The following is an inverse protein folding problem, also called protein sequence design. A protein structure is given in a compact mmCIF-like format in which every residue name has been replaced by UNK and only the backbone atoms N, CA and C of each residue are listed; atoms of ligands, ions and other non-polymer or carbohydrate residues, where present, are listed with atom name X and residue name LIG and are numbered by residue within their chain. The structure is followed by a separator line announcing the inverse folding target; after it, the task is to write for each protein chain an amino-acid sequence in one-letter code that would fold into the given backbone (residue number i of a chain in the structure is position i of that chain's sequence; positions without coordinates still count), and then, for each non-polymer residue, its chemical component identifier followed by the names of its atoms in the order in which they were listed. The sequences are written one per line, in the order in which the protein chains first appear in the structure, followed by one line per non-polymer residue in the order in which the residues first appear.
data_IF_240518169662
#
_entry.id   IF_240518169662
#
_cell.length_a   1.000
_cell.length_b   1.000
_cell.length_c   1.000
_cell.angle_alpha   90.00
_cell.angle_beta   90.00
_cell.angle_gamma   90.00
#
_symmetry.space_group_name_H-M   'P 1'
#
loop_
_entity.id
_entity.type
_entity.pdbx_description
1 polymer ?
#
# COMPACT_ATOMS: atom_id res chain seq x y z
N UNK A 1 38.10 27.62 8.24
CA UNK A 1 38.27 27.78 9.79
C UNK A 1 38.32 26.22 9.85
N UNK A 2 39.87 25.80 10.58
CA UNK A 2 40.37 24.27 10.91
C UNK A 2 39.70 23.91 12.33
N UNK A 3 39.98 22.70 12.15
CA UNK A 3 40.55 21.26 12.89
C UNK A 3 39.42 21.31 14.31
N UNK A 4 38.71 20.00 14.86
CA UNK A 4 38.99 19.87 15.44
C UNK A 4 38.87 17.81 15.69
N UNK A 5 40.58 17.30 15.87
CA UNK A 5 41.31 16.14 15.99
C UNK A 5 40.73 15.64 17.59
N UNK A 6 39.79 14.83 17.79
CA UNK A 6 40.04 14.27 19.00
C UNK A 6 40.48 12.48 19.16
N UNK A 7 41.45 12.35 20.04
CA UNK A 7 42.43 11.47 19.37
C UNK A 7 41.95 10.14 20.08
N UNK A 8 42.74 9.08 19.29
CA UNK A 8 42.64 7.49 20.05
C UNK A 8 43.29 7.52 20.80
N UNK A 9 43.61 6.48 21.45
CA UNK A 9 44.18 5.46 22.88
C UNK A 9 44.04 6.47 24.30
N UNK A 10 43.16 5.34 24.95
CA UNK A 10 44.15 5.25 26.46
C UNK A 10 43.81 3.60 26.48
N UNK A 11 44.45 2.19 26.34
CA UNK A 11 45.55 2.42 27.55
C UNK A 11 44.45 1.18 28.44
N UNK A 12 44.44 0.23 28.47
CA UNK A 12 44.58 -1.39 28.27
C UNK A 12 45.21 -1.77 29.67
N UNK A 13 44.92 -3.05 29.76
CA UNK A 13 45.36 -4.03 31.19
C UNK A 13 44.55 -3.87 32.25
N UNK A 14 44.07 -5.25 32.74
CA UNK A 14 44.17 -6.19 33.31
C UNK A 14 43.26 -7.60 32.89
N UNK A 15 44.17 -8.58 32.68
CA UNK A 15 44.19 -9.46 33.39
C UNK A 15 44.03 -10.99 33.83
N UNK A 16 43.80 -12.11 33.03
CA UNK A 16 43.73 -13.16 33.52
C UNK A 16 43.15 -13.42 34.79
N UNK A 17 42.55 -14.88 35.13
CA UNK A 17 42.90 -15.77 35.95
C UNK A 17 42.33 -17.19 35.10
N UNK A 18 43.16 -18.85 35.05
CA UNK A 18 42.63 -19.67 35.20
C UNK A 18 42.07 -20.38 34.86
N UNK A 19 41.49 -21.57 34.70
CA UNK A 19 41.03 -23.21 35.05
C UNK A 19 40.38 -23.27 35.59
N UNK A 20 39.06 -24.26 35.22
CA UNK A 20 38.87 -25.35 35.20
C UNK A 20 38.43 -26.26 34.60
N UNK A 21 38.31 -27.20 33.84
CA UNK A 21 37.58 -27.74 33.04
C UNK A 21 37.34 -29.16 33.87
N UNK A 22 35.33 -29.21 33.96
CA UNK A 22 35.30 -30.36 34.47
C UNK A 22 34.44 -31.08 33.46
N UNK A 23 34.20 -32.38 33.37
CA UNK A 23 33.56 -33.72 32.53
C UNK A 23 32.99 -34.22 33.68
N UNK A 24 31.49 -34.69 33.95
CA UNK A 24 31.32 -35.12 34.14
C UNK A 24 31.66 -36.68 34.09
N UNK A 25 31.72 -37.50 34.70
CA UNK A 25 32.08 -38.82 34.86
C UNK A 25 30.74 -39.77 34.55
N UNK A 26 31.24 -41.12 34.64
CA UNK A 26 30.22 -42.35 33.92
C UNK A 26 29.20 -42.50 34.61
N UNK A 27 28.10 -42.65 33.75
CA UNK A 27 26.63 -43.71 34.87
C UNK A 27 27.26 -44.67 35.69
N UNK A 28 26.77 -46.13 36.10
CA UNK A 28 27.16 -47.30 36.65
C UNK A 28 26.35 -48.38 35.80
N UNK A 29 27.14 -49.52 36.44
CA UNK A 29 26.48 -50.45 35.17
C UNK A 29 24.96 -50.86 35.62
N UNK A 30 24.06 -51.06 34.73
CA UNK A 30 22.66 -51.61 34.82
C UNK A 30 22.65 -53.15 34.84
N UNK A 31 22.00 -53.80 35.65
CA UNK A 31 22.00 -55.24 35.49
C UNK A 31 21.28 -55.88 34.78
N UNK A 32 22.00 -57.18 34.48
CA UNK A 32 21.15 -58.26 33.25
C UNK A 32 20.11 -58.25 32.89
N UNK A 33 19.48 -58.81 31.61
CA UNK A 33 18.38 -58.94 30.96
C UNK A 33 17.63 -60.21 31.72
N UNK A 34 16.77 -60.15 31.85
CA UNK A 34 15.54 -61.62 32.26
C UNK A 34 15.12 -62.29 30.77
N UNK A 35 14.44 -63.32 30.70
CA UNK A 35 14.83 -63.98 29.51
C UNK A 35 13.35 -63.87 28.97
N UNK A 36 13.43 -64.05 27.37
CA UNK A 36 12.40 -63.53 26.64
C UNK A 36 10.79 -64.31 26.75
N UNK A 37 10.37 -63.50 27.22
CA UNK A 37 8.35 -63.79 27.31
C UNK A 37 8.31 -63.31 25.60
N UNK A 38 7.64 -64.38 25.12
CA UNK A 38 7.06 -64.33 23.63
C UNK A 38 5.78 -63.47 23.01
N UNK A 39 6.37 -62.13 22.74
CA UNK A 39 5.90 -61.45 21.80
C UNK A 39 4.89 -61.78 21.04
N UNK A 40 3.50 -61.01 21.23
CA UNK A 40 2.30 -61.37 20.36
C UNK A 40 2.68 -60.21 19.43
N UNK A 41 2.20 -60.78 18.08
CA UNK A 41 2.68 -60.02 16.83
C UNK A 41 1.56 -58.45 17.34
N UNK A 42 3.10 -57.28 16.85
CA UNK A 42 2.39 -56.01 16.96
C UNK A 42 1.52 -55.83 15.39
N UNK A 43 0.67 -54.95 15.85
CA UNK A 43 -0.30 -54.63 14.47
C UNK A 43 0.64 -53.97 13.38
N UNK A 44 0.40 -54.36 12.07
CA UNK A 44 0.98 -53.16 10.70
C UNK A 44 1.06 -51.90 11.04
N UNK A 45 2.43 -51.34 10.99
CA UNK A 45 1.96 -50.06 11.26
C UNK A 45 2.09 -49.83 10.02
N UNK A 46 0.87 -48.49 9.45
CA UNK A 46 0.65 -47.72 8.49
C UNK A 46 1.83 -47.28 7.80
N UNK A 47 1.87 -47.35 6.67
CA UNK A 47 2.55 -46.56 5.68
C UNK A 47 2.68 -44.75 6.20
N UNK A 48 3.97 -44.82 5.90
CA UNK A 48 4.04 -43.17 5.89
C UNK A 48 3.30 -42.34 4.28
N UNK A 49 2.23 -41.80 4.98
CA UNK A 49 0.99 -40.80 4.08
C UNK A 49 1.93 -40.31 3.06
N UNK A 50 1.50 -40.08 1.58
CA UNK A 50 2.86 -38.86 0.51
C UNK A 50 2.78 -37.97 0.96
N UNK A 51 3.87 -37.43 0.89
CA UNK A 51 3.68 -35.62 0.98
C UNK A 51 2.77 -35.25 0.19
N UNK A 52 1.39 -34.47 1.27
CA UNK A 52 0.60 -33.38 0.81
C UNK A 52 1.11 -32.58 -0.70
N UNK A 53 0.67 -32.74 -1.46
CA UNK A 53 1.26 -32.34 -2.94
C UNK A 53 0.41 -30.19 -2.47
N UNK A 54 1.96 -29.91 -2.96
CA UNK A 54 1.55 -27.94 -2.68
C UNK A 54 0.16 -27.91 -2.81
N UNK A 55 -0.72 -27.29 -2.00
CA UNK A 55 -1.88 -26.88 -1.92
C UNK A 55 -2.36 -25.82 -2.84
N UNK A 56 -2.60 -25.89 -4.11
CA UNK A 56 -3.19 -25.52 -5.02
C UNK A 56 -3.66 -24.19 -4.85
N UNK A 57 -2.97 -23.01 -4.95
CA UNK A 57 -3.86 -21.74 -4.94
C UNK A 57 -4.74 -21.26 -5.08
N UNK A 58 -5.98 -21.50 -3.54
CA UNK A 58 -7.21 -21.15 -3.62
C UNK A 58 -8.15 -20.62 -4.63
N UNK A 59 -8.57 -21.67 -5.90
CA UNK A 59 -9.45 -20.48 -6.73
C UNK A 59 -10.32 -19.67 -6.50
N UNK A 60 -10.18 -18.47 -6.41
CA UNK A 60 -10.90 -17.61 -6.52
C UNK A 60 -10.24 -16.01 -6.38
N UNK A 61 -9.18 -15.77 -6.07
CA UNK A 61 -8.83 -14.78 -5.69
C UNK A 61 -9.08 -13.73 -6.91
N UNK A 62 -8.98 -12.47 -7.10
CA UNK A 62 -9.36 -11.86 -8.65
C UNK A 62 -7.81 -10.73 -8.16
N UNK A 63 -7.63 -10.36 -9.20
CA UNK A 63 -6.88 -8.65 -9.53
C UNK A 63 -7.77 -8.04 -10.33
N UNK A 64 -7.77 -6.15 -10.48
CA UNK A 64 -8.55 -5.68 -11.16
C UNK A 64 -7.14 -5.01 -11.42
N UNK A 65 -7.30 -3.73 -12.54
CA UNK A 65 -6.35 -3.13 -12.97
C UNK A 65 -6.91 -1.89 -14.42
N UNK A 66 -6.41 -0.98 -14.52
CA UNK A 66 -6.52 -0.51 -15.47
C UNK A 66 -6.00 -0.61 -16.49
N UNK A 67 -6.36 -0.63 -18.00
CA UNK A 67 -5.41 -1.48 -18.88
C UNK A 67 -5.70 -0.07 -20.51
N UNK A 68 -4.44 0.74 -20.76
CA UNK A 68 -4.55 1.85 -21.64
C UNK A 68 -5.24 1.61 -23.27
N UNK A 69 -6.42 1.62 -23.41
CA UNK A 69 -6.69 1.47 -24.93
C UNK A 69 -5.94 2.23 -26.12
N UNK A 70 -5.73 3.63 -26.11
CA UNK A 70 -5.22 4.55 -25.99
C UNK A 70 -4.72 5.71 -25.56
N UNK A 71 -4.50 7.06 -25.59
CA UNK A 71 -3.98 7.91 -24.97
C UNK A 71 -5.54 8.41 -23.71
N UNK A 72 -6.17 8.31 -24.66
CA UNK A 72 -7.62 8.84 -24.18
C UNK A 72 -8.54 7.89 -23.87
N UNK A 73 -8.53 6.79 -23.66
CA UNK A 73 -9.40 5.72 -23.39
C UNK A 73 -8.70 4.60 -22.61
N UNK A 74 -9.38 3.89 -21.05
CA UNK A 74 -9.01 3.01 -20.57
C UNK A 74 -9.89 2.12 -20.29
N UNK A 75 -9.47 1.03 -19.84
CA UNK A 75 -10.46 -0.23 -19.61
C UNK A 75 -10.06 -0.44 -17.99
N UNK A 76 -10.98 -0.51 -17.45
CA UNK A 76 -11.27 -1.76 -16.00
C UNK A 76 -11.03 -2.91 -15.94
N UNK A 77 -10.61 -3.68 -16.05
CA UNK A 77 -10.33 -5.68 -15.92
C UNK A 77 -10.07 -5.97 -14.68
N UNK A 78 -10.75 -7.33 -15.11
CA UNK A 78 -10.71 -7.87 -13.83
C UNK A 78 -10.18 -9.34 -14.05
N UNK A 79 -9.74 -9.88 -13.43
CA UNK A 79 -8.88 -11.04 -13.91
C UNK A 79 -8.73 -12.06 -12.72
N UNK A 80 -9.32 -13.72 -12.84
CA UNK A 80 -9.08 -14.43 -11.76
C UNK A 80 -7.56 -15.13 -11.94
N UNK A 81 -6.84 -15.23 -10.36
CA UNK A 81 -5.76 -15.90 -10.49
C UNK A 81 -5.41 -17.30 -10.61
N UNK A 82 -4.67 -17.98 -10.79
CA UNK A 82 -3.28 -17.11 -12.12
C UNK A 82 -3.60 -17.15 -13.23
N UNK A 83 -4.60 -17.98 -13.48
CA UNK A 83 -4.68 -18.07 -15.24
C UNK A 83 -6.16 -17.48 -16.20
N UNK A 84 -6.90 -17.00 -15.17
CA UNK A 84 -8.39 -16.70 -16.16
C UNK A 84 -8.41 -15.78 -17.13
N UNK A 85 -8.88 -16.07 -17.79
CA UNK A 85 -9.21 -15.10 -18.90
C UNK A 85 -9.50 -13.49 -18.28
N UNK A 86 -8.64 -12.51 -18.74
CA UNK A 86 -9.21 -11.40 -18.53
C UNK A 86 -10.69 -10.59 -19.30
N UNK A 87 -11.87 -10.13 -18.47
CA UNK A 87 -12.76 -9.49 -19.04
C UNK A 87 -13.04 -8.03 -18.08
N UNK A 88 -13.21 -7.01 -19.22
CA UNK A 88 -13.60 -5.61 -19.12
C UNK A 88 -14.82 -5.84 -18.50
N UNK A 89 -14.83 -5.12 -17.68
CA UNK A 89 -16.13 -4.70 -16.66
C UNK A 89 -16.58 -3.27 -16.95
N UNK A 90 -15.82 -2.06 -17.49
CA UNK A 90 -16.35 -0.97 -17.80
C UNK A 90 -15.50 -0.04 -19.15
N UNK A 91 -15.40 0.48 -19.93
CA UNK A 91 -14.34 1.52 -21.01
C UNK A 91 -14.67 2.64 -20.82
N UNK A 92 -14.16 3.90 -20.42
CA UNK A 92 -14.14 5.05 -20.04
C UNK A 92 -13.30 6.02 -20.96
N UNK A 93 -13.30 6.97 -21.28
CA UNK A 93 -13.17 7.88 -22.40
C UNK A 93 -12.58 8.87 -21.15
N UNK A 94 -11.25 8.48 -20.55
CA UNK A 94 -10.41 9.29 -19.83
C UNK A 94 -8.98 8.09 -19.43
N UNK A 95 -7.81 9.27 -19.85
CA UNK A 95 -6.41 8.59 -19.78
C UNK A 95 -5.99 7.70 -18.00
N UNK A 96 -5.79 6.29 -18.36
CA UNK A 96 -5.29 5.64 -17.53
C UNK A 96 -4.64 5.99 -16.33
N UNK A 97 -3.54 6.53 -16.17
CA UNK A 97 -2.56 7.48 -15.65
C UNK A 97 -3.08 8.39 -14.62
N UNK A 98 -3.93 8.96 -14.76
CA UNK A 98 -4.47 9.82 -13.99
C UNK A 98 -6.12 9.32 -13.16
N UNK A 99 -6.13 8.19 -13.80
CA UNK A 99 -7.57 8.02 -12.91
C UNK A 99 -7.22 7.32 -11.52
N UNK A 100 -8.54 6.57 -10.89
CA UNK A 100 -8.20 6.47 -9.65
C UNK A 100 -9.79 5.54 -9.45
N UNK A 101 -9.73 3.96 -9.07
CA UNK A 101 -11.01 3.08 -8.79
C UNK A 101 -11.59 2.92 -7.65
N UNK A 102 -12.45 2.91 -6.94
CA UNK A 102 -13.07 1.88 -5.80
C UNK A 102 -14.20 1.52 -6.33
N UNK A 103 -14.27 1.11 -5.10
CA UNK A 103 -14.96 -0.34 -5.00
C UNK A 103 -16.25 -0.74 -3.93
N UNK A 104 -17.65 -0.40 -4.66
CA UNK A 104 -18.97 -0.39 -3.52
C UNK A 104 -18.44 -1.29 -2.38
N UNK A 105 -19.57 -1.44 -1.11
CA UNK A 105 -19.73 -2.13 -0.34
C UNK A 105 -19.38 -3.85 -0.73
N UNK A 106 -20.72 -4.06 -1.93
CA UNK A 106 -20.96 -5.44 -2.03
C UNK A 106 -20.18 -5.99 -3.50
N UNK A 107 -18.92 -5.10 -3.78
CA UNK A 107 -18.22 -5.63 -5.04
C UNK A 107 -18.99 -5.70 -6.31
N UNK A 108 -20.03 -5.08 -6.62
CA UNK A 108 -21.07 -5.29 -7.59
C UNK A 108 -20.73 -3.75 -8.44
N UNK A 109 -20.26 -3.26 -8.16
CA UNK A 109 -20.15 -1.73 -8.52
C UNK A 109 -19.03 -1.27 -7.77
N UNK A 110 -18.32 0.16 -8.28
CA UNK A 110 -17.10 1.10 -8.77
C UNK A 110 -17.13 1.95 -8.72
N UNK A 111 -16.48 3.17 -8.62
CA UNK A 111 -16.12 4.28 -8.84
C UNK A 111 -15.14 4.48 -9.90
N UNK A 112 -14.96 5.13 -11.42
CA UNK A 112 -13.93 5.78 -11.59
C UNK A 112 -13.78 7.00 -11.52
N UNK A 113 -12.59 7.91 -11.22
CA UNK A 113 -12.27 9.11 -11.18
C UNK A 113 -11.43 9.13 -11.82
N UNK A 114 -11.17 10.61 -12.59
CA UNK A 114 -9.94 10.94 -13.74
C UNK A 114 -9.99 12.61 -13.11
N UNK A 115 -8.12 12.75 -12.75
CA UNK A 115 -8.00 14.01 -12.59
C UNK A 115 -8.05 15.08 -13.83
N UNK A 116 -8.30 16.04 -14.05
CA UNK A 116 -7.99 16.55 -15.08
C UNK A 116 -6.22 17.08 -15.53
N UNK A 117 -5.54 17.30 -16.66
CA UNK A 117 -4.07 17.28 -16.34
C UNK A 117 -4.07 18.79 -17.50
N UNK A 118 -4.90 19.40 -17.95
CA UNK A 118 -4.69 20.54 -19.33
C UNK A 118 -6.01 21.84 -18.77
N UNK A 119 -5.28 22.86 -19.56
CA UNK A 119 -6.27 23.83 -19.62
C UNK A 119 -7.22 23.49 -20.29
N UNK A 120 -8.45 23.95 -20.39
CA UNK A 120 -10.12 23.49 -20.30
C UNK A 120 -10.21 22.05 -19.95
N UNK A 121 -9.41 21.43 -19.39
CA UNK A 121 -10.17 19.75 -18.73
C UNK A 121 -11.11 20.29 -17.42
N UNK A 122 -11.45 19.17 -17.55
CA UNK A 122 -12.48 18.72 -16.12
C UNK A 122 -12.65 18.10 -15.54
N UNK A 123 -12.31 17.37 -14.43
CA UNK A 123 -12.32 16.32 -13.53
C UNK A 123 -13.57 15.44 -13.90
N UNK A 124 -13.40 13.86 -14.45
CA UNK A 124 -14.49 13.11 -14.78
C UNK A 124 -15.14 11.99 -13.93
N UNK A 125 -16.11 11.44 -13.64
CA UNK A 125 -16.56 10.40 -12.85
C UNK A 125 -17.85 9.54 -13.23
N UNK A 126 -17.23 7.90 -12.95
CA UNK A 126 -18.68 7.28 -13.18
C UNK A 126 -18.66 6.44 -12.29
N UNK A 127 -19.77 6.26 -12.24
CA UNK A 127 -20.62 4.72 -11.58
C UNK A 127 -20.47 3.56 -12.24
N UNK A 128 -19.73 3.00 -12.11
CA UNK A 128 -19.59 0.95 -12.63
C UNK A 128 -20.93 0.42 -12.15
N UNK A 129 -21.11 -0.26 -13.44
CA UNK A 129 -21.98 -1.32 -12.80
C UNK A 129 -21.59 -3.16 -13.63
N UNK A 130 -20.38 -3.21 -12.37
CA UNK A 130 -19.92 -4.73 -13.22
C UNK A 130 -20.90 -5.94 -12.82
N UNK A 131 -21.83 -5.76 -13.33
CA UNK A 131 -22.98 -6.38 -13.71
C UNK A 131 -23.26 -6.74 -14.98
N UNK A 132 -23.80 -5.13 -14.93
CA UNK A 132 -24.19 -4.67 -16.39
C UNK A 132 -23.12 -4.56 -17.62
N UNK A 133 -22.01 -4.31 -17.03
CA UNK A 133 -20.55 -4.01 -17.82
C UNK A 133 -20.99 -2.60 -18.60
N UNK A 134 -21.51 -1.48 -17.58
CA UNK A 134 -22.19 -0.22 -18.02
C UNK A 134 -21.10 0.59 -16.76
N UNK A 135 -21.22 1.51 -17.66
CA UNK A 135 -21.02 3.07 -16.28
C UNK A 135 -21.77 4.49 -16.98
N UNK A 136 -22.30 5.04 -15.36
CA UNK A 136 -22.85 5.94 -15.98
C UNK A 136 -22.47 7.25 -15.47
N UNK A 137 -21.69 8.69 -16.23
CA UNK A 137 -21.34 9.66 -15.52
C UNK A 137 -22.02 10.02 -14.42
N UNK A 138 -20.92 10.55 -13.23
CA UNK A 138 -20.96 10.93 -12.16
C UNK A 138 -21.66 12.89 -12.35
N UNK A 139 -22.35 13.80 -11.97
CA UNK A 139 -22.60 14.90 -12.04
C UNK A 139 -21.60 15.26 -11.20
N UNK A 140 -20.16 15.89 -11.68
CA UNK A 140 -19.59 16.77 -10.21
C UNK A 140 -19.92 18.38 -10.45
N UNK A 141 -20.90 18.61 -11.21
CA UNK A 141 -21.35 20.18 -10.98
C UNK A 141 -21.88 19.96 -9.66
N UNK A 142 -21.69 21.28 -8.57
CA UNK A 142 -21.76 21.66 -7.07
C UNK A 142 -20.57 21.29 -6.23
N UNK A 143 -19.41 20.12 -6.81
CA UNK A 143 -18.57 20.17 -5.72
C UNK A 143 -17.68 21.57 -6.30
N UNK A 144 -16.85 21.71 -5.20
CA UNK A 144 -15.93 22.92 -4.89
C UNK A 144 -14.73 21.42 -6.39
N UNK A 145 -14.03 22.77 -7.05
CA UNK A 145 -12.98 21.89 -7.98
C UNK A 145 -13.86 21.15 -8.92
N UNK A 146 -14.73 20.79 -9.21
CA UNK A 146 -15.88 19.95 -10.14
C UNK A 146 -15.60 20.58 -11.33
N UNK A 147 -15.18 21.79 -11.85
CA UNK A 147 -15.19 22.48 -13.22
C UNK A 147 -14.27 22.66 -13.66
N UNK A 148 -13.24 22.50 -13.45
CA UNK A 148 -11.94 22.74 -14.15
C UNK A 148 -10.76 22.15 -13.46
N UNK A 149 -9.52 22.39 -14.17
CA UNK A 149 -7.88 21.89 -13.48
C UNK A 149 -7.57 21.48 -12.55
N UNK A 150 -8.39 22.89 -11.47
CA UNK A 150 -7.35 22.98 -10.21
C UNK A 150 -6.58 24.06 -10.39
N UNK A 151 -6.22 24.94 -9.83
CA UNK A 151 -4.93 25.68 -9.59
C UNK A 151 -4.08 25.12 -8.28
N UNK A 152 -3.22 25.49 -8.24
CA UNK A 152 -2.52 25.52 -6.68
C UNK A 152 -3.37 26.12 -4.96
N UNK A 153 -4.26 27.14 -6.17
CA UNK A 153 -5.08 27.96 -5.49
C UNK A 153 -6.49 27.81 -5.44
N UNK A 154 -6.90 26.46 -5.99
CA UNK A 154 -8.07 26.56 -5.57
C UNK A 154 -8.43 25.76 -5.18
N UNK A 155 -9.62 25.07 -4.70
CA UNK A 155 -10.18 23.86 -4.06
C UNK A 155 -10.23 22.35 -5.65
N UNK A 156 -9.51 20.93 -5.40
CA UNK A 156 -9.65 20.15 -6.22
C UNK A 156 -10.35 18.89 -5.25
N UNK A 157 -10.76 17.99 -6.11
CA UNK A 157 -11.76 16.85 -5.98
C UNK A 157 -10.27 15.95 -6.01
N UNK A 158 -9.56 15.68 -4.75
CA UNK A 158 -8.32 14.26 -4.78
C UNK A 158 -8.98 12.81 -4.10
N UNK A 159 -10.23 12.64 -4.41
CA UNK A 159 -10.80 11.38 -4.08
C UNK A 159 -12.16 11.97 -4.36
N UNK A 160 -12.67 10.16 -5.42
CA UNK A 160 -14.33 9.96 -4.78
C UNK A 160 -14.20 8.30 -5.05
N UNK A 161 -14.62 8.03 -3.47
CA UNK A 161 -15.23 6.38 -2.91
C UNK A 161 -16.10 6.46 -2.54
N UNK A 162 -16.45 5.03 -2.20
CA UNK A 162 -18.13 4.98 -1.07
C UNK A 162 -17.99 5.39 0.52
N UNK A 163 -18.88 6.08 0.79
CA UNK A 163 -18.89 5.32 2.13
C UNK A 163 -19.49 3.96 2.42
N UNK A 164 -19.80 3.64 3.45
CA UNK A 164 -20.22 2.09 4.23
C UNK A 164 -21.88 2.16 3.25
N UNK A 165 -22.38 2.42 2.82
CA UNK A 165 -23.42 2.67 2.78
C UNK A 165 -23.63 2.26 1.04
N UNK A 166 -22.61 2.66 0.72
CA UNK A 166 -22.24 2.28 -0.78
C UNK A 166 -23.02 3.83 -1.38
N UNK A 167 -22.85 5.29 -0.72
CA UNK A 167 -23.07 6.57 -1.90
C UNK A 167 -21.86 7.08 -1.95
N UNK A 168 -21.45 7.60 -2.85
CA UNK A 168 -20.62 8.42 -3.39
C UNK A 168 -20.52 9.34 -2.64
N UNK A 169 -19.04 9.40 -1.79
CA UNK A 169 -18.46 10.74 -1.16
C UNK A 169 -16.88 10.95 -2.42
N UNK A 170 -17.36 12.50 -2.30
CA UNK A 170 -15.88 12.95 -2.91
C UNK A 170 -15.18 13.76 -1.57
N UNK A 171 -13.56 13.81 -1.69
CA UNK A 171 -12.86 14.13 -0.79
C UNK A 171 -12.37 15.35 -1.60
N UNK A 172 -12.25 16.63 -0.66
CA UNK A 172 -11.76 17.49 -1.49
C UNK A 172 -10.52 18.45 -0.24
N UNK A 173 -9.73 18.90 -1.18
CA UNK A 173 -8.79 19.37 -0.76
C UNK A 173 -9.01 20.90 -0.76
N UNK A 174 -9.17 21.92 -0.36
CA UNK A 174 -9.13 23.82 -0.95
C UNK A 174 -8.30 24.24 0.36
N UNK A 175 -6.85 24.33 -0.96
CA UNK A 175 -5.59 25.04 -0.36
C UNK A 175 -5.81 26.50 -0.45
N UNK A 176 -5.70 27.41 0.50
CA UNK A 176 -6.30 28.85 0.81
C UNK A 176 -5.61 29.42 0.04
N UNK A 177 -5.75 29.60 -1.52
CA UNK A 177 -5.10 30.52 -1.77
C UNK A 177 -6.21 31.95 -1.81
N UNK A 178 -6.55 32.73 -1.01
CA UNK A 178 -6.58 34.34 -1.04
C UNK A 178 -6.77 34.81 -0.10
N UNK A 179 -7.12 33.91 1.55
CA UNK A 179 -7.35 34.58 2.48
C UNK A 179 -6.06 34.47 3.36
N UNK A 180 -5.43 35.30 4.58
CA UNK A 180 -4.74 34.90 5.73
C UNK A 180 -5.60 34.39 7.00
N UNK A 181 -5.24 33.10 7.68
CA UNK A 181 -5.69 33.52 8.49
C UNK A 181 -5.96 34.18 9.60
N UNK A 182 -7.39 34.58 10.26
CA UNK A 182 -7.51 35.49 11.15
C UNK A 182 -7.28 35.27 12.41
N UNK A 183 -7.02 36.09 13.79
CA UNK A 183 -6.61 36.53 14.71
C UNK A 183 -8.03 36.18 15.87
N UNK A 184 -8.22 35.30 16.60
CA UNK A 184 -9.52 35.44 17.24
C UNK A 184 -9.11 36.91 18.49
N UNK A 185 -10.07 36.64 19.55
CA UNK A 185 -9.92 37.84 20.27
C UNK A 185 -8.88 36.95 21.41
N UNK A 186 -8.74 35.81 21.34
CA UNK A 186 -7.37 34.98 22.12
C UNK A 186 -6.43 35.01 21.25
N UNK A 187 -6.27 35.51 20.80
CA UNK A 187 -4.89 35.81 19.66
C UNK A 187 -4.60 34.43 18.95
N UNK A 188 -5.43 33.46 18.74
CA UNK A 188 -5.91 32.31 18.01
C UNK A 188 -5.75 31.90 16.70
N UNK A 189 -5.17 31.56 15.96
CA UNK A 189 -5.53 31.46 14.22
C UNK A 189 -6.81 30.89 13.80
N UNK A 190 -7.21 30.93 12.64
CA UNK A 190 -8.52 30.64 12.23
C UNK A 190 -8.95 31.13 11.02
N UNK A 191 -9.45 29.62 10.38
CA UNK A 191 -9.87 30.21 8.88
C UNK A 191 -11.81 30.56 9.08
N UNK A 192 -11.80 31.35 8.54
CA UNK A 192 -13.33 31.63 8.07
C UNK A 192 -13.89 31.04 7.09
N UNK A 193 -14.58 29.91 6.85
CA UNK A 193 -15.51 29.87 6.11
C UNK A 193 -16.99 29.79 6.18
N UNK A 194 -17.49 30.11 5.50
CA UNK A 194 -19.21 30.37 5.17
C UNK A 194 -19.15 31.39 6.27
N UNK A 195 -20.24 30.92 8.10
CA UNK A 195 -20.37 31.50 9.15
C UNK A 195 -19.70 30.99 10.19
N UNK A 196 -18.45 29.53 9.93
CA UNK A 196 -18.24 29.05 10.87
C UNK A 196 -16.68 29.13 10.96
N UNK A 197 -15.83 29.00 12.16
CA UNK A 197 -14.44 29.14 12.40
C UNK A 197 -14.23 28.03 12.71
N UNK A 198 -12.96 28.20 11.37
CA UNK A 198 -12.03 26.55 11.60
C UNK A 198 -10.70 26.76 12.56
N UNK A 199 -10.08 26.22 13.64
CA UNK A 199 -8.96 26.59 14.23
C UNK A 199 -7.96 26.32 13.24
N UNK A 200 -6.81 26.96 12.86
CA UNK A 200 -6.01 26.75 12.62
C UNK A 200 -4.17 26.27 13.89
N UNK A 201 -4.08 24.76 13.19
CA UNK A 201 -3.04 24.56 14.07
C UNK A 201 -1.54 25.51 14.02
N UNK A 202 -0.98 25.31 15.05
CA UNK A 202 0.49 26.31 14.29
C UNK A 202 1.16 24.94 13.94
N UNK A 203 2.05 25.34 13.08
CA UNK A 203 3.05 23.97 12.77
C UNK A 203 3.49 24.55 10.75
N UNK A 204 4.32 23.63 10.47
CA UNK A 204 4.67 23.73 8.70
C UNK A 204 3.41 23.61 8.13
N UNK A 205 3.58 24.13 6.74
CA UNK A 205 2.70 24.05 5.76
C UNK A 205 1.80 24.63 5.46
N UNK A 206 1.02 24.74 4.49
CA UNK A 206 0.14 25.31 3.83
C UNK A 206 -1.51 25.79 4.43
N UNK A 207 -2.06 26.53 5.55
CA UNK A 207 -3.64 26.24 5.95
C UNK A 207 -4.64 25.84 5.24
N UNK A 208 -5.05 24.94 5.17
CA UNK A 208 -6.69 24.96 4.41
C UNK A 208 -7.35 23.89 4.86
N UNK A 209 -8.77 23.80 4.41
CA UNK A 209 -9.56 23.21 4.56
C UNK A 209 -9.65 21.79 3.81
N UNK A 210 -10.02 20.73 4.66
CA UNK A 210 -10.52 19.62 4.02
C UNK A 210 -11.91 19.41 4.33
N UNK A 211 -12.32 18.96 3.07
CA UNK A 211 -13.97 18.95 3.21
C UNK A 211 -14.40 17.65 2.12
N UNK A 212 -15.66 16.92 2.87
CA UNK A 212 -16.31 15.58 2.62
C UNK A 212 -17.45 15.98 2.16
N UNK A 213 -17.69 15.67 0.54
CA UNK A 213 -19.16 15.70 0.28
C UNK A 213 -19.73 14.44 0.07
N UNK A 214 -21.19 14.43 0.25
CA UNK A 214 -21.81 12.84 -0.13
C UNK A 214 -22.57 12.94 -1.20
N UNK A 215 -23.12 12.50 -2.59
CA UNK A 215 -24.32 12.44 -3.18
C UNK A 215 -25.27 11.75 -2.15
N UNK A 216 -26.13 12.96 -2.09
CA UNK A 216 -27.69 12.39 -2.15
C UNK A 216 -28.94 12.91 -2.49
N UNK A 217 -29.70 12.25 -2.65
CA UNK A 217 -30.97 12.85 -3.61
C UNK A 217 -30.47 13.50 -4.84
N UNK A 218 -29.69 13.34 -5.71
CA UNK A 218 -28.94 13.73 -7.02
C UNK A 218 -28.09 15.04 -6.71
N UNK A 219 -27.78 15.56 -5.94
CA UNK A 219 -27.05 16.37 -5.59
C UNK A 219 -25.58 16.45 -4.54
N UNK A 220 -24.96 17.11 -4.44
CA UNK A 220 -23.54 16.94 -3.31
C UNK A 220 -24.23 17.52 -2.66
N UNK A 221 -24.02 16.97 -0.97
CA UNK A 221 -23.90 17.48 0.33
C UNK A 221 -22.53 17.60 0.84
N UNK A 222 -22.06 18.36 1.62
CA UNK A 222 -21.18 18.91 2.19
C UNK A 222 -21.71 17.95 3.78
N UNK A 223 -20.57 17.02 4.42
CA UNK A 223 -21.25 16.23 5.14
C UNK A 223 -19.83 16.05 6.17
N UNK A 224 -18.68 17.17 5.89
CA UNK A 224 -17.49 17.37 6.53
C UNK A 224 -16.86 18.38 6.01
N UNK A 225 -16.34 19.25 7.34
CA UNK A 225 -15.28 20.35 7.62
C UNK A 225 -14.29 20.12 8.45
N UNK A 226 -13.27 20.22 8.43
CA UNK A 226 -12.10 20.26 8.88
C UNK A 226 -10.86 21.02 8.43
N UNK A 227 -10.06 22.29 9.58
CA UNK A 227 -9.02 22.48 8.96
C UNK A 227 -7.60 21.71 9.22
N UNK A 228 -6.74 22.04 8.02
CA UNK A 228 -5.49 21.08 8.03
C UNK A 228 -4.56 21.63 7.26
N UNK A 229 -3.53 21.16 7.19
CA UNK A 229 -2.41 21.76 6.48
C UNK A 229 -1.84 21.17 5.27
N UNK A 230 -1.55 21.62 4.52
CA UNK A 230 -1.08 21.19 3.18
C UNK A 230 0.13 21.02 2.88
N UNK A 231 0.85 20.56 1.71
CA UNK A 231 1.88 21.15 0.84
C UNK A 231 3.35 20.63 1.50
N UNK A 232 3.30 19.85 2.85
CA UNK A 232 4.63 19.36 3.32
C UNK A 232 4.41 17.81 3.63
N UNK A 233 5.29 17.12 4.03
CA UNK A 233 5.11 15.66 4.35
C UNK A 233 4.75 15.13 5.40
N UNK A 234 4.56 16.36 6.64
CA UNK A 234 4.32 16.17 7.71
C UNK A 234 2.56 16.70 7.93
N UNK A 235 2.14 17.06 6.99
CA UNK A 235 0.94 17.74 6.42
C UNK A 235 -0.71 16.93 6.59
N UNK A 236 -1.53 17.07 7.45
CA UNK A 236 -2.46 16.50 7.76
C UNK A 236 -3.17 15.67 6.39
N UNK A 237 -3.15 16.79 5.57
CA UNK A 237 -3.84 17.11 4.48
C UNK A 237 -5.09 16.96 4.03
N UNK A 238 -5.78 15.94 3.26
CA UNK A 238 -6.93 15.26 3.60
C UNK A 238 -7.96 14.25 4.55
N UNK A 239 -6.76 13.69 5.09
CA UNK A 239 -6.78 12.59 5.70
C UNK A 239 -7.09 13.17 7.56
N UNK A 240 -6.69 14.58 7.72
CA UNK A 240 -7.87 14.87 9.01
C UNK A 240 -9.24 14.83 8.99
N UNK A 241 -9.71 14.11 7.56
CA UNK A 241 -11.37 13.78 7.49
C UNK A 241 -11.79 12.37 7.90
N UNK A 242 -12.78 12.66 8.89
CA UNK A 242 -13.04 10.87 9.38
C UNK A 242 -14.00 10.31 8.18
N UNK A 243 -14.20 11.01 6.88
CA UNK A 243 -15.05 10.58 6.05
C UNK A 243 -14.16 9.74 5.70
N UNK A 244 -12.34 10.18 5.18
CA UNK A 244 -11.44 9.55 4.74
C UNK A 244 -11.31 8.08 5.25
N UNK A 245 -11.26 8.06 6.18
CA UNK A 245 -11.06 6.84 7.21
C UNK A 245 -12.30 5.75 7.07
N UNK A 246 -13.55 5.98 6.69
CA UNK A 246 -14.71 4.90 6.52
C UNK A 246 -14.93 4.69 5.27
N UNK A 247 -13.57 5.43 3.70
CA UNK A 247 -14.28 5.37 2.88
C UNK A 247 -13.70 4.13 2.50
N UNK A 248 -14.41 3.41 1.38
CA UNK A 248 -13.68 2.40 0.82
C UNK A 248 -12.88 2.23 -0.21
N UNK A 249 -12.24 1.13 -0.20
CA UNK A 249 -10.64 0.76 -0.69
C UNK A 249 -10.84 1.70 -2.05
N UNK A 250 -9.50 2.48 -2.49
CA UNK A 250 -9.23 3.63 -3.45
C UNK A 250 -7.90 2.75 -3.63
N UNK A 251 -7.75 3.12 -5.16
CA UNK A 251 -6.26 2.82 -5.38
C UNK A 251 -6.07 4.06 -7.04
N UNK A 252 -4.76 4.39 -7.08
CA UNK A 252 -4.57 5.46 -7.61
C UNK A 252 -4.02 5.12 -8.84
N UNK A 253 -3.87 5.60 -10.07
CA UNK A 253 -2.57 5.16 -11.17
C UNK A 253 -1.23 6.04 -10.79
N UNK A 254 -0.99 6.85 -10.00
CA UNK A 254 -0.19 7.60 -9.14
C UNK A 254 0.43 6.50 -8.11
N UNK A 255 1.72 6.92 -7.89
CA UNK A 255 2.85 6.05 -6.99
C UNK A 255 2.26 6.29 -5.41
N UNK A 256 1.53 5.02 -4.53
CA UNK A 256 1.56 5.40 -2.96
C UNK A 256 2.53 5.49 -2.28
N UNK A 257 2.43 6.94 -1.83
CA UNK A 257 3.37 7.11 -0.92
C UNK A 257 3.55 5.90 -0.02
N UNK A 258 2.29 5.57 0.71
CA UNK A 258 2.18 4.52 1.98
C UNK A 258 3.00 3.52 1.78
N UNK A 259 4.01 3.61 2.99
CA UNK A 259 4.73 2.52 3.02
C UNK A 259 3.93 1.15 4.21
N UNK A 260 3.81 0.05 3.43
CA UNK A 260 2.92 -0.81 4.34
C UNK A 260 4.05 -2.13 4.69
N UNK A 261 3.13 -2.42 5.46
CA UNK A 261 3.74 -3.56 6.91
C UNK A 261 4.80 -2.61 7.95
N UNK A 262 5.47 -2.97 8.42
CA UNK A 262 6.25 -2.32 9.75
C UNK A 262 7.72 -2.51 9.53
N UNK A 263 8.39 -1.82 10.33
CA UNK A 263 9.71 -1.47 10.11
C UNK A 263 10.47 -2.81 10.45
N UNK A 264 11.98 -3.12 9.28
CA UNK A 264 12.19 -4.17 9.63
C UNK A 264 12.78 -3.81 11.13
N UNK A 265 13.08 -4.99 11.54
CA UNK A 265 13.81 -5.30 12.86
C UNK A 265 15.01 -5.13 12.96
N UNK A 266 15.38 -4.06 13.58
CA UNK A 266 17.35 -3.63 13.90
C UNK A 266 18.05 -4.54 14.05
N UNK A 267 18.06 -5.96 14.52
CA UNK A 267 18.86 -7.03 14.03
C UNK A 267 18.89 -7.41 12.74
N UNK A 268 17.98 -6.88 11.77
CA UNK A 268 17.89 -7.51 10.25
C UNK A 268 18.37 -6.49 9.45
N UNK A 269 18.18 -5.09 9.55
CA UNK A 269 18.89 -4.42 8.90
C UNK A 269 20.78 -4.22 8.64
N UNK A 270 20.91 -4.57 9.47
CA UNK A 270 22.73 -4.99 8.89
C UNK A 270 22.66 -6.17 7.70
N UNK A 271 21.68 -6.84 7.80
CA UNK A 271 22.06 -8.39 7.54
C UNK A 271 21.08 -8.16 5.62
N UNK A 272 20.67 -7.14 5.84
CA UNK A 272 19.82 -6.82 4.68
C UNK A 272 20.46 -5.44 3.76
N UNK A 273 21.11 -4.74 4.48
CA UNK A 273 22.03 -3.29 3.85
C UNK A 273 23.36 -4.82 2.90
N UNK A 274 23.53 -5.45 3.96
CA UNK A 274 24.82 -6.66 2.97
C UNK A 274 24.30 -7.32 2.13
N UNK A 275 22.91 -7.65 1.76
CA UNK A 275 22.66 -8.59 0.83
C UNK A 275 22.24 -7.48 -0.25
N UNK A 276 22.64 -6.46 -0.44
CA UNK A 276 22.49 -4.96 -1.45
C UNK A 276 23.28 -4.33 -0.96
N UNK A 277 24.87 -4.32 -1.76
CA UNK A 277 25.48 -3.18 -1.39
C UNK A 277 25.32 -2.06 -2.48
N UNK A 278 25.94 -1.27 -2.07
CA UNK A 278 25.83 0.17 -2.38
C UNK A 278 24.32 0.96 -2.56
N UNK A 279 23.61 0.46 -1.08
CA UNK A 279 22.29 1.40 -1.27
C UNK A 279 22.74 2.66 -0.41
N UNK A 280 21.84 4.02 -0.74
CA UNK A 280 21.98 5.08 0.17
C UNK A 280 22.09 4.90 1.56
N UNK A 281 21.91 6.46 2.33
CA UNK A 281 21.92 5.83 3.79
C UNK A 281 20.33 6.68 4.14
N UNK A 282 19.78 6.91 3.01
CA UNK A 282 18.76 7.43 3.11
C UNK A 282 17.40 7.02 3.54
N UNK A 283 17.21 5.59 2.58
CA UNK A 283 16.24 4.77 2.73
C UNK A 283 16.09 3.91 3.89
N UNK A 284 14.79 3.80 3.92
CA UNK A 284 14.22 2.80 5.09
C UNK A 284 13.72 1.68 4.88
N UNK A 285 14.25 0.28 5.50
CA UNK A 285 13.79 -0.69 5.43
C UNK A 285 12.32 -1.64 5.83
N UNK A 286 12.03 -1.76 5.11
CA UNK A 286 10.45 -2.46 5.86
C UNK A 286 10.34 -3.87 5.67
N UNK A 287 8.91 -4.34 6.52
CA UNK A 287 8.52 -6.07 6.32
C UNK A 287 7.24 -5.81 6.32
N UNK A 288 6.99 -6.76 5.66
CA UNK A 288 5.55 -7.51 5.42
C UNK A 288 5.42 -8.62 5.87
N UNK A 289 4.37 -8.86 6.65
CA UNK A 289 4.11 -10.56 7.47
C UNK A 289 3.69 -11.08 6.16
N UNK A 290 3.51 -12.48 5.65
CA UNK A 290 3.57 -13.15 4.39
C UNK A 290 3.33 -14.47 4.85
N UNK A 291 2.30 -15.39 4.78
CA UNK A 291 2.21 -17.19 4.80
C UNK A 291 3.84 -17.90 4.63
N UNK A 292 4.61 -17.64 3.91
CA UNK A 292 5.79 -17.79 3.43
C UNK A 292 7.22 -17.79 3.67
N UNK A 293 6.83 -16.42 5.13
CA UNK A 293 8.08 -15.82 5.80
C UNK A 293 7.61 -14.15 5.26
N UNK A 294 8.42 -13.26 6.25
CA UNK A 294 8.33 -12.22 5.78
C UNK A 294 9.18 -11.74 4.34
N UNK A 295 8.36 -10.57 3.80
CA UNK A 295 8.82 -10.14 2.62
C UNK A 295 9.33 -8.63 3.37
N UNK A 296 10.70 -8.01 2.41
CA UNK A 296 11.34 -7.12 2.64
C UNK A 296 11.18 -6.28 1.90
N UNK A 297 11.03 -5.03 1.92
CA UNK A 297 11.43 -3.78 0.47
C UNK A 297 12.15 -2.57 0.97
N UNK A 298 12.52 -2.10 0.11
CA UNK A 298 13.47 -0.55 0.58
C UNK A 298 12.50 0.56 0.35
N UNK A 299 11.82 1.25 0.88
CA UNK A 299 11.94 2.77 0.72
C UNK A 299 13.04 3.98 0.23
N UNK A 300 12.47 4.41 -0.59
CA UNK A 300 13.61 5.40 -1.82
C UNK A 300 12.81 6.73 -1.56
N UNK A 301 14.02 7.99 -1.07
CA UNK A 301 13.14 9.38 -1.24
C UNK A 301 12.88 9.80 -2.19
N UNK A 302 11.42 9.93 -2.77
CA UNK A 302 11.07 10.81 -3.69
C UNK A 302 10.53 12.15 -4.00
N UNK A 303 11.71 12.92 -4.01
CA UNK A 303 11.33 14.56 -3.27
C UNK A 303 11.33 14.53 -2.17
N UNK A 304 9.92 14.86 -1.21
CA UNK A 304 9.93 14.67 0.38
C UNK A 304 9.19 13.36 0.57
N UNK A 305 9.17 12.60 -0.25
CA UNK A 305 8.35 11.79 0.64
C UNK A 305 9.14 10.05 0.26
N UNK A 306 8.92 9.21 1.32
CA UNK A 306 9.26 7.73 1.02
C UNK A 306 8.17 7.30 0.02
N UNK A 307 8.85 6.16 -1.08
CA UNK A 307 8.35 5.35 -1.88
C UNK A 307 8.85 4.19 -1.72
N UNK A 308 7.57 3.37 -1.41
CA UNK A 308 8.20 1.83 -2.07
C UNK A 308 9.22 1.84 -3.43
N UNK A 309 10.37 0.93 -3.74
CA UNK A 309 10.77 0.97 -4.31
C UNK A 309 11.67 -0.53 -3.88
N UNK A 310 12.62 -1.05 -5.36
CA UNK A 310 13.75 -2.11 -5.55
C UNK A 310 14.92 -2.06 -4.35
N UNK A 311 15.78 -2.53 -3.59
CA UNK A 311 15.37 -3.96 -3.50
C UNK A 311 14.18 -4.42 -3.12
N UNK A 312 13.70 -5.25 -3.70
CA UNK A 312 12.49 -6.34 -2.70
C UNK A 312 13.10 -7.70 -2.64
N UNK A 313 12.07 -8.61 -1.24
CA UNK A 313 12.53 -9.92 -1.54
C UNK A 313 11.95 -10.68 -0.79
N UNK A 314 11.76 -11.81 -0.88
CA UNK A 314 11.32 -12.63 0.43
C UNK A 314 12.58 -13.64 1.34
N UNK A 315 12.04 -13.29 2.74
CA UNK A 315 13.11 -14.47 3.22
C UNK A 315 12.83 -15.97 3.30
N UNK A 316 13.87 -16.37 3.26
CA UNK A 316 14.31 -18.06 2.99
C UNK A 316 15.13 -18.67 3.64
N UNK A 317 15.02 -19.35 4.77
CA UNK A 317 16.21 -20.07 5.25
C UNK A 317 16.98 -18.88 6.12
N UNK A 318 16.55 -17.98 6.49
CA UNK A 318 17.54 -16.36 7.19
C UNK A 318 18.26 -16.48 5.49
N UNK A 319 17.87 -15.97 4.57
CA UNK A 319 18.42 -15.50 3.54
C UNK A 319 17.52 -14.76 2.77
N UNK A 320 17.80 -13.46 2.18
CA UNK A 320 16.66 -13.13 1.31
C UNK A 320 16.71 -13.61 -0.18
N UNK A 321 15.49 -13.74 -0.72
CA UNK A 321 15.52 -14.47 -2.26
C UNK A 321 14.98 -13.52 -3.18
N UNK A 322 15.55 -12.94 -4.07
CA UNK A 322 14.85 -11.80 -4.77
C UNK A 322 13.79 -11.91 -5.38
N UNK A 323 12.32 -11.33 -6.02
CA UNK A 323 11.71 -11.80 -6.59
C UNK A 323 11.78 -11.80 -8.10
N UNK A 324 12.01 -13.25 -8.44
CA UNK A 324 12.75 -13.82 -9.97
C UNK A 324 11.51 -13.48 -11.18
N UNK A 325 12.46 -12.27 -11.92
CA UNK A 325 11.64 -12.16 -13.33
C UNK A 325 10.75 -10.40 -12.97
N UNK A 326 11.13 -9.77 -11.37
CA UNK A 326 10.66 -8.52 -10.98
C UNK A 326 10.92 -6.97 -12.26
N UNK A 327 9.79 -6.78 -13.03
CA UNK A 327 10.32 -5.68 -13.90
C UNK A 327 10.85 -4.76 -13.68
N UNK A 328 10.74 -4.30 -12.06
CA UNK A 328 11.30 -2.86 -11.69
C UNK A 328 12.43 -3.37 -11.71
N UNK A 329 13.53 -1.74 -11.72
CA UNK A 329 14.77 -1.26 -11.46
C UNK A 329 15.02 -0.64 -10.29
N UNK A 330 16.08 -0.37 -9.68
CA UNK A 330 16.62 0.52 -9.50
C UNK A 330 15.87 1.97 -9.12
N UNK A 331 15.24 2.84 -8.59
CA UNK A 331 15.03 4.16 -9.00
C UNK A 331 13.39 4.15 -9.27
N UNK A 332 12.86 3.05 -9.73
CA UNK A 332 11.59 2.96 -10.01
C UNK A 332 10.58 2.76 -8.75
N UNK A 333 9.81 3.20 -8.46
CA UNK A 333 8.42 3.20 -7.36
C UNK A 333 7.53 2.03 -7.64
N UNK A 334 6.93 1.77 -6.45
CA UNK A 334 6.48 0.08 -6.37
C UNK A 334 4.61 1.26 -5.49
N UNK A 335 3.74 0.08 -5.58
CA UNK A 335 2.64 0.09 -5.09
C UNK A 335 3.22 -1.51 -4.61
N UNK A 336 2.61 -1.86 -3.32
CA UNK A 336 2.89 -3.10 -2.18
C UNK A 336 1.54 -3.50 -1.83
N UNK A 337 1.12 -4.53 -2.41
CA UNK A 337 -0.21 -5.06 -1.88
C UNK A 337 -0.54 -6.11 -1.40
N UNK A 338 -0.39 -6.91 -0.05
CA UNK A 338 -0.57 -8.44 0.45
C UNK A 338 -2.46 -9.06 0.01
N UNK A 339 -2.67 -10.17 -0.22
CA UNK A 339 -4.55 -10.63 0.19
C UNK A 339 -4.13 -12.12 -0.04
N UNK A 340 -4.55 -13.08 0.77
CA UNK A 340 -4.73 -14.25 1.00
C UNK A 340 -3.71 -15.02 0.91
N UNK A 341 -2.21 -14.70 0.75
CA UNK A 341 -0.97 -14.94 0.36
C UNK A 341 -0.46 -14.71 -0.55
N UNK A 342 -1.25 -13.89 -1.62
CA UNK A 342 -0.47 -12.80 -2.66
C UNK A 342 0.02 -12.06 -2.20
N UNK A 343 1.32 -11.38 -3.09
CA UNK A 343 1.91 -10.15 -3.16
C UNK A 343 1.38 -9.80 -5.14
N UNK A 344 0.56 -8.50 -4.41
CA UNK A 344 0.37 -7.76 -5.57
C UNK A 344 1.74 -6.24 -5.79
N UNK A 345 2.59 -6.53 -6.96
CA UNK A 345 3.84 -5.40 -6.83
C UNK A 345 2.95 -4.48 -8.19
N UNK A 346 2.61 -3.69 -8.46
CA UNK A 346 2.34 -2.67 -8.99
C UNK A 346 3.75 -1.32 -9.30
N UNK A 347 4.16 -1.89 -10.64
CA UNK A 347 5.60 -1.01 -11.33
C UNK A 347 5.35 0.04 -11.50
N UNK A 348 5.60 1.77 -10.68
CA UNK A 348 5.37 2.62 -11.82
C UNK A 348 6.84 3.58 -11.80
N UNK A 349 6.86 2.59 -13.24
CA UNK A 349 8.18 3.41 -14.19
C UNK A 349 8.07 4.08 -15.61
N UNK A 350 8.81 4.07 -16.11
CA UNK A 350 8.70 4.45 -18.15
C UNK A 350 7.36 3.57 -18.60
N UNK A 351 7.80 2.59 -18.34
CA UNK A 351 6.56 1.23 -18.90
C UNK A 351 5.96 0.72 -17.30
N UNK A 352 4.95 0.78 -17.38
CA UNK A 352 4.10 0.57 -16.05
C UNK A 352 3.47 -1.15 -16.48
N UNK A 353 3.61 -1.69 -15.17
CA UNK A 353 2.88 -3.17 -15.16
C UNK A 353 2.75 -3.48 -13.65
N UNK A 354 1.78 -4.60 -13.41
CA UNK A 354 1.29 -5.28 -12.50
C UNK A 354 1.77 -6.51 -12.73
N UNK A 355 3.14 -7.28 -11.04
CA UNK A 355 2.78 -8.83 -11.40
C UNK A 355 2.69 -9.28 -10.00
N UNK A 356 2.22 -10.50 -9.59
CA UNK A 356 1.48 -11.16 -8.90
C UNK A 356 2.28 -12.42 -8.45
N UNK A 357 2.87 -13.02 -6.83
CA UNK A 357 3.36 -13.95 -6.64
C UNK A 357 2.63 -14.75 -5.66
N UNK A 358 2.89 -15.89 -5.34
CA UNK A 358 2.18 -16.63 -4.14
C UNK A 358 3.70 -16.63 -2.99
N UNK A 359 3.18 -16.08 -2.23
CA UNK A 359 4.36 -15.50 -0.90
C UNK A 359 4.79 -16.91 -0.66
N UNK A 360 3.70 -18.44 -0.76
CA UNK A 360 4.03 -19.56 -0.04
C UNK A 360 5.05 -20.09 -0.86
N UNK A 361 4.93 -20.22 -1.79
CA UNK A 361 6.08 -21.00 -3.30
C UNK A 361 6.75 -19.82 -3.65
N UNK A 362 6.86 -18.65 -3.19
CA UNK A 362 7.72 -17.47 -4.05
C UNK A 362 7.36 -17.23 -5.70
N UNK A 363 6.70 -18.60 -6.15
CA UNK A 363 6.53 -18.76 -7.37
C UNK A 363 5.69 -17.69 -7.87
N UNK A 364 5.88 -16.47 -9.38
CA UNK A 364 5.54 -15.62 -9.76
C UNK A 364 4.36 -16.23 -10.88
N UNK A 365 3.19 -15.92 -10.60
CA UNK A 365 1.85 -16.03 -11.19
C UNK A 365 1.55 -15.47 -12.23
N UNK A 366 1.61 -14.33 -12.25
CA UNK A 366 1.00 -13.21 -13.16
C UNK A 366 2.07 -12.21 -13.48
N UNK A 367 1.80 -11.60 -14.48
CA UNK A 367 2.51 -10.52 -15.29
C UNK A 367 1.31 -9.66 -15.73
N UNK A 368 1.21 -8.57 -15.82
CA UNK A 368 0.13 -7.72 -16.40
C UNK A 368 0.62 -6.42 -17.27
N UNK A 369 1.76 -6.52 -18.30
CA UNK A 369 2.14 -5.54 -18.86
C UNK A 369 1.24 -4.10 -19.30
N UNK A 370 1.53 -2.52 -19.20
CA UNK A 370 1.03 -1.82 -19.17
C UNK A 370 -0.36 -1.60 -18.05
N UNK A 371 -0.66 -2.75 -17.13
CA UNK A 371 -1.42 -2.05 -16.04
C UNK A 371 -1.19 -0.86 -15.29
N UNK A 372 -2.28 -0.41 -14.95
CA UNK A 372 -2.34 0.83 -14.12
C UNK A 372 -3.04 0.60 -12.82
N UNK A 373 -3.08 1.34 -11.52
CA UNK A 373 -3.84 0.92 -10.18
C UNK A 373 -4.26 -0.04 -10.10
N UNK A 374 -3.11 -1.17 -10.14
CA UNK A 374 -3.65 -2.52 -10.34
C UNK A 374 -3.86 -2.85 -8.59
N UNK A 375 -5.10 -3.79 -8.02
CA UNK A 375 -4.92 -4.00 -6.74
C UNK A 375 -6.18 -5.45 -7.10
N UNK A 376 -6.13 -5.70 -5.75
CA UNK A 376 -6.67 -7.24 -5.10
C UNK A 376 -8.44 -7.07 -5.37
N UNK A 377 -9.17 -7.92 -6.28
CA UNK A 377 -10.66 -7.85 -5.78
C UNK A 377 -11.09 -7.30 -4.48
N UNK A 378 -11.70 -6.71 -3.81
CA UNK A 378 -12.03 -6.54 -2.04
C UNK A 378 -12.91 -8.26 -2.29
N UNK A 379 -12.94 -8.28 -0.93
CA UNK A 379 -13.55 -9.46 -0.28
C UNK A 379 -14.90 -8.71 0.29
N UNK A 380 -15.97 -9.35 -0.31
CA UNK A 380 -16.83 -9.20 0.30
C UNK A 380 -17.09 -9.29 1.67
N UNK A 381 -17.43 -7.68 2.43
CA UNK A 381 -17.51 -7.87 3.97
C UNK A 381 -18.64 -8.48 4.37
N UNK A 382 -18.74 -9.74 4.88
CA UNK A 382 -19.95 -10.53 5.77
C UNK A 382 -19.91 -9.47 6.47
N UNK A 383 -21.71 -9.54 6.81
CA UNK A 383 -22.57 -9.12 7.39
C UNK A 383 -22.43 -9.12 8.79
#
# INVERSE_FOLDING_TARGET
MPLRRWNRALLALLALTACKKEEPAAAPPSPAAPPAGQARPAPPTPAPAPPEAPAAAAPGTMVAYLLPQDPERCDWVRRTLPAGEPTALFTFNAPCDRSMVSWGPGAKEGLVFTWPSGEGEVPRAWRVDFVAHSGKPLDLKGLPGGTGAGAPDKPSIEAIGFDAQGRPVAIISDVYVSRTPKKGADGKAFLPFEKDRYPVAEGEGVPGLALAYRLEDGGWKRIETKASTFDTDISQGTDALDAVRTLSSLVKASPSHEMPGDNAPEGQVAKLNAAFPGLDDSGEWRAMPTPGGPFYYRGEQGGEFLYPSPPVGFEQDGKLVDLEGLLAKNGDFLDLRLQDGFLLVGIHANARAAQIWDTRTKERLLTLEDAVAAAFWPKARTP
#
